data_IF_765781317254
#
_entry.id   IF_765781317254
#
_cell.length_a   1.000
_cell.length_b   1.000
_cell.length_c   1.000
_cell.angle_alpha   90.00
_cell.angle_beta   90.00
_cell.angle_gamma   90.00
#
_symmetry.space_group_name_H-M   'P 1'
#
loop_
_entity.id
_entity.type
_entity.pdbx_description
1 polymer ?
#
# COMPACT_ATOMS: atom_id res chain seq x y z
N UNK A 1 14.76 -2.96 -53.48
CA UNK A 1 15.03 -3.09 -52.84
C UNK A 1 14.25 -2.59 -51.25
N UNK A 2 13.79 -3.88 -50.67
CA UNK A 2 13.12 -3.37 -49.74
C UNK A 2 13.40 -3.32 -48.59
N UNK A 3 12.86 -2.20 -47.65
CA UNK A 3 14.04 -2.21 -46.01
C UNK A 3 12.71 -2.42 -45.49
N UNK A 4 12.89 -3.87 -44.69
CA UNK A 4 12.21 -3.66 -43.40
C UNK A 4 12.58 -3.25 -42.14
N UNK A 5 11.35 -2.85 -41.76
CA UNK A 5 11.47 -2.43 -39.89
C UNK A 5 10.78 -3.55 -39.06
N UNK A 6 11.53 -4.36 -38.78
CA UNK A 6 10.59 -5.33 -37.66
C UNK A 6 10.01 -4.62 -36.36
N UNK A 7 8.88 -4.23 -36.74
CA UNK A 7 8.39 -4.25 -35.68
C UNK A 7 8.13 -5.35 -34.45
N UNK A 8 8.72 -5.61 -33.44
CA UNK A 8 8.49 -6.17 -32.49
C UNK A 8 7.18 -5.97 -31.89
N UNK A 9 5.76 -6.55 -31.99
CA UNK A 9 5.10 -6.34 -30.87
C UNK A 9 4.69 -7.43 -30.31
N UNK A 10 5.27 -7.39 -28.67
CA UNK A 10 5.11 -8.40 -27.84
C UNK A 10 3.35 -8.38 -28.01
N UNK A 11 2.45 -9.26 -28.18
CA UNK A 11 1.19 -9.45 -27.57
C UNK A 11 1.62 -11.10 -26.61
N UNK A 12 1.52 -10.62 -25.80
CA UNK A 12 1.59 -11.55 -24.28
C UNK A 12 0.49 -12.19 -23.84
N UNK A 13 -0.27 -13.53 -24.55
CA UNK A 13 -1.24 -14.20 -24.06
C UNK A 13 -0.63 -15.07 -22.74
N UNK A 14 -1.02 -14.81 -21.24
CA UNK A 14 -0.53 -15.40 -20.20
C UNK A 14 -0.82 -17.29 -20.36
N UNK A 15 0.65 -18.02 -20.69
CA UNK A 15 0.44 -19.26 -20.34
C UNK A 15 1.65 -19.59 -18.86
N UNK A 16 1.45 -20.30 -17.82
CA UNK A 16 2.34 -20.37 -17.29
C UNK A 16 3.09 -21.42 -17.86
N UNK A 17 4.65 -21.14 -18.04
CA UNK A 17 5.19 -22.35 -17.70
C UNK A 17 6.31 -22.00 -16.67
N UNK A 18 6.71 -22.44 -15.69
CA UNK A 18 7.64 -22.57 -14.83
C UNK A 18 8.48 -23.58 -14.51
N UNK A 19 9.75 -23.58 -15.28
CA UNK A 19 10.63 -24.37 -14.41
C UNK A 19 12.01 -23.75 -14.56
N UNK A 20 13.19 -23.75 -14.13
CA UNK A 20 13.50 -24.07 -12.23
C UNK A 20 14.48 -23.99 -11.91
N UNK A 21 14.83 -24.11 -10.72
CA UNK A 21 16.42 -23.79 -10.34
C UNK A 21 17.16 -22.42 -10.22
N UNK A 22 16.98 -21.83 -8.85
CA UNK A 22 17.29 -21.08 -8.22
C UNK A 22 17.54 -21.07 -6.83
N UNK A 23 18.94 -21.11 -6.06
CA UNK A 23 19.03 -21.10 -4.73
C UNK A 23 18.41 -20.57 -3.65
N UNK A 24 17.95 -21.10 -2.12
CA UNK A 24 17.41 -20.00 -1.57
C UNK A 24 18.08 -18.84 -1.50
N UNK A 25 17.85 -18.08 -2.08
CA UNK A 25 18.16 -16.39 -1.14
C UNK A 25 17.68 -15.80 0.47
N UNK A 26 18.44 -15.91 1.48
CA UNK A 26 17.75 -15.35 2.56
C UNK A 26 17.66 -14.03 2.43
N UNK A 27 16.07 -13.96 2.19
CA UNK A 27 14.99 -12.66 1.74
C UNK A 27 16.04 -11.92 3.14
N UNK A 28 16.08 -10.79 3.26
CA UNK A 28 16.39 -9.54 4.00
C UNK A 28 15.00 -9.14 4.13
N UNK A 29 14.74 -8.76 5.81
CA UNK A 29 13.61 -7.95 6.03
C UNK A 29 13.03 -7.92 5.37
N UNK A 30 11.62 -8.07 4.56
CA UNK A 30 10.39 -7.75 4.14
C UNK A 30 10.67 -6.31 3.29
N UNK A 31 11.28 -6.46 2.18
CA UNK A 31 11.80 -4.88 0.97
C UNK A 31 10.65 -4.06 1.62
N UNK A 32 10.70 -2.73 2.04
CA UNK A 32 9.61 -1.61 2.72
C UNK A 32 9.27 -1.61 1.32
N UNK A 33 7.46 -1.94 1.09
CA UNK A 33 6.62 -1.82 -0.05
C UNK A 33 6.87 -0.41 -0.98
N UNK A 34 7.07 -0.60 -2.65
CA UNK A 34 7.29 0.26 -2.69
C UNK A 34 6.11 1.46 -3.18
N UNK A 35 7.18 2.95 -2.71
CA UNK A 35 5.88 4.08 -2.89
C UNK A 35 5.17 3.72 -4.43
N UNK A 36 3.69 3.91 -4.14
CA UNK A 36 3.21 4.01 -5.31
C UNK A 36 3.57 5.55 -6.42
N UNK A 37 3.22 4.87 -7.80
CA UNK A 37 3.96 5.59 -8.73
C UNK A 37 2.81 6.95 -8.48
N UNK A 38 2.81 8.39 -8.63
CA UNK A 38 1.72 9.35 -8.74
C UNK A 38 0.91 9.37 -9.96
N UNK A 39 -0.10 9.35 -9.61
CA UNK A 39 -0.98 9.50 -10.91
C UNK A 39 -0.73 10.11 -11.80
N UNK A 40 -0.69 9.51 -13.42
CA UNK A 40 -0.01 10.47 -14.85
C UNK A 40 -0.76 11.90 -14.29
N UNK A 41 -0.21 13.42 -14.90
CA UNK A 41 -0.95 14.17 -15.17
C UNK A 41 -2.37 14.11 -15.68
N UNK A 42 -3.11 14.61 -15.16
CA UNK A 42 -4.94 14.63 -15.77
C UNK A 42 -5.08 16.14 -15.53
N UNK A 43 -5.61 16.37 -17.06
CA UNK A 43 -6.13 17.60 -17.34
C UNK A 43 -7.72 18.14 -16.33
N UNK A 44 -7.76 19.31 -16.17
CA UNK A 44 -8.71 19.97 -15.10
C UNK A 44 -9.61 20.84 -15.62
N UNK A 45 -10.77 20.85 -16.34
CA UNK A 45 -11.28 21.67 -17.54
C UNK A 45 -13.03 22.58 -16.38
N UNK A 46 -12.57 21.94 -15.43
CA UNK A 46 -13.99 22.37 -14.42
C UNK A 46 -13.97 23.98 -14.02
N UNK A 47 -13.16 24.58 -14.73
CA UNK A 47 -13.05 26.31 -14.58
C UNK A 47 -12.49 27.06 -15.42
N UNK A 48 -13.00 26.23 -16.89
CA UNK A 48 -12.75 26.93 -17.97
C UNK A 48 -13.96 27.32 -18.15
N UNK A 49 -13.86 28.66 -19.04
CA UNK A 49 -15.36 29.52 -19.68
C UNK A 49 -16.00 28.18 -20.44
N UNK A 50 -17.28 28.54 -21.27
CA UNK A 50 -17.91 27.71 -21.28
C UNK A 50 -18.23 28.05 -23.25
N UNK A 51 -17.92 29.07 -23.39
CA UNK A 51 -18.23 29.10 -25.15
C UNK A 51 -18.13 27.85 -26.05
N UNK A 52 -18.63 28.53 -27.35
CA UNK A 52 -18.50 27.09 -28.36
C UNK A 52 -17.51 27.12 -28.79
N UNK A 53 -16.45 28.06 -29.21
CA UNK A 53 -15.19 27.45 -29.08
C UNK A 53 -14.42 26.57 -28.34
N UNK A 54 -14.89 26.65 -26.56
CA UNK A 54 -14.07 26.49 -25.89
C UNK A 54 -15.02 24.65 -25.72
N UNK A 55 -15.80 24.63 -25.92
CA UNK A 55 -16.84 23.20 -26.09
C UNK A 55 -16.29 22.06 -27.15
N UNK A 56 -16.09 23.13 -28.83
CA UNK A 56 -15.20 22.35 -29.38
C UNK A 56 -13.93 21.58 -29.29
N UNK A 57 -12.87 23.02 -28.13
CA UNK A 57 -11.81 21.98 -27.31
C UNK A 57 -12.15 20.94 -26.89
N UNK A 58 -12.81 20.83 -25.70
CA UNK A 58 -13.22 20.17 -25.00
C UNK A 58 -13.36 18.53 -25.91
N UNK A 59 -14.28 19.00 -26.91
CA UNK A 59 -14.56 17.47 -27.98
C UNK A 59 -13.38 16.83 -28.36
N UNK A 60 -12.59 17.92 -28.90
CA UNK A 60 -11.30 17.16 -29.19
C UNK A 60 -10.44 16.75 -28.18
N UNK A 61 -10.29 17.09 -27.07
CA UNK A 61 -9.76 16.48 -25.80
C UNK A 61 -9.94 15.00 -25.33
N UNK A 62 -11.66 15.13 -25.58
CA UNK A 62 -12.67 13.66 -25.48
C UNK A 62 -11.92 12.51 -26.45
N UNK A 63 -11.83 13.25 -27.62
CA UNK A 63 -11.49 11.96 -28.71
C UNK A 63 -9.84 11.18 -28.55
N UNK A 64 -9.20 11.86 -26.98
CA UNK A 64 -7.62 11.97 -27.48
C UNK A 64 -7.07 12.85 -28.23
N UNK A 65 -7.44 13.69 -28.82
CA UNK A 65 -6.70 14.86 -29.67
C UNK A 65 -6.12 15.57 -29.15
N UNK A 66 -5.42 15.58 -28.12
CA UNK A 66 -4.60 16.76 -27.29
C UNK A 66 -3.99 17.42 -27.95
N UNK A 67 -2.97 17.74 -29.10
CA UNK A 67 -2.21 18.44 -29.53
C UNK A 67 -3.41 19.58 -30.48
N UNK A 68 -4.50 18.83 -31.30
CA UNK A 68 -5.32 19.62 -31.53
C UNK A 68 -6.30 20.13 -30.73
N UNK A 69 -6.98 19.93 -29.12
CA UNK A 69 -7.63 20.59 -28.38
C UNK A 69 -6.44 21.80 -27.98
N UNK A 70 -4.93 21.48 -27.70
CA UNK A 70 -4.18 22.15 -27.10
C UNK A 70 -4.60 23.78 -28.12
N UNK A 71 -4.41 23.64 -29.82
CA UNK A 71 -4.66 24.31 -30.78
C UNK A 71 -6.32 25.41 -29.90
N UNK A 72 -6.78 24.59 -30.66
CA UNK A 72 -8.62 24.95 -30.25
C UNK A 72 -8.41 26.17 -29.15
N UNK A 73 -7.96 25.67 -28.00
CA UNK A 73 -7.92 26.50 -26.49
C UNK A 73 -7.36 27.39 -26.86
N UNK A 74 -6.11 27.60 -27.31
CA UNK A 74 -4.93 28.52 -27.34
C UNK A 74 -6.27 30.09 -28.88
N UNK A 75 -6.57 29.41 -29.83
CA UNK A 75 -7.15 29.85 -30.80
C UNK A 75 -8.95 30.49 -30.05
N UNK A 76 -9.54 29.92 -29.18
CA UNK A 76 -10.70 30.36 -28.43
C UNK A 76 -9.99 31.17 -27.39
N UNK A 77 -8.57 31.40 -26.59
CA UNK A 77 -8.45 32.63 -25.92
C UNK A 77 -8.70 33.42 -26.15
N UNK A 78 -8.19 33.85 -27.98
CA UNK A 78 -8.44 35.12 -27.93
C UNK A 78 -10.16 35.63 -27.81
N UNK A 79 -10.84 35.15 -27.57
CA UNK A 79 -12.19 35.83 -27.47
C UNK A 79 -12.83 36.19 -26.36
N UNK A 80 -11.48 35.86 -25.00
CA UNK A 80 -11.67 36.21 -23.61
C UNK A 80 -10.77 36.93 -23.15
N UNK A 81 -11.36 37.87 -22.26
CA UNK A 81 -10.29 38.83 -21.41
C UNK A 81 -9.49 37.89 -20.36
N UNK A 82 -8.80 38.64 -19.85
CA UNK A 82 -8.24 38.07 -18.48
C UNK A 82 -9.34 38.18 -17.11
N UNK A 83 -9.41 36.97 -16.30
CA UNK A 83 -7.99 35.91 -16.39
C UNK A 83 -8.57 34.69 -16.93
N UNK A 84 -9.27 34.77 -17.91
CA UNK A 84 -9.86 33.44 -18.59
C UNK A 84 -9.17 33.32 -20.10
N UNK A 85 -8.46 34.65 -20.62
CA UNK A 85 -7.24 34.48 -21.11
C UNK A 85 -6.65 33.71 -21.46
N UNK A 86 -5.81 34.34 -19.87
CA UNK A 86 -4.71 33.20 -19.42
C UNK A 86 -4.77 32.26 -19.21
N UNK A 87 -5.92 31.61 -18.74
CA UNK A 87 -6.52 30.21 -18.30
C UNK A 87 -6.50 29.26 -19.30
N UNK A 88 -7.08 29.28 -20.49
CA UNK A 88 -7.13 29.24 -21.88
C UNK A 88 -5.89 29.07 -22.26
N UNK A 89 -5.30 29.79 -22.42
CA UNK A 89 -3.58 29.76 -23.18
C UNK A 89 -2.87 28.29 -22.00
N UNK A 90 -2.88 28.80 -20.52
CA UNK A 90 -2.05 27.88 -19.69
C UNK A 90 -2.86 26.48 -19.75
N UNK A 91 -4.08 26.91 -20.53
CA UNK A 91 -4.78 25.00 -20.74
C UNK A 91 -3.65 24.62 -21.92
N UNK A 92 -3.79 24.91 -23.00
CA UNK A 92 -3.02 25.15 -24.34
C UNK A 92 -1.73 24.20 -24.10
N UNK A 93 -0.90 25.41 -23.07
CA UNK A 93 0.10 24.95 -23.06
C UNK A 93 0.37 23.94 -22.00
N UNK A 94 -0.35 23.53 -20.77
CA UNK A 94 -0.61 21.86 -20.05
C UNK A 94 -0.76 21.20 -21.13
N UNK A 95 -1.47 20.87 -22.22
CA UNK A 95 -1.35 19.98 -23.12
C UNK A 95 0.05 19.81 -23.47
N UNK A 96 0.19 20.58 -24.47
CA UNK A 96 1.72 20.70 -25.21
C UNK A 96 2.81 19.92 -24.31
N UNK A 97 2.67 20.30 -23.02
CA UNK A 97 3.85 19.57 -22.06
C UNK A 97 3.41 18.04 -21.93
N UNK A 98 2.42 18.16 -21.49
CA UNK A 98 2.10 16.26 -21.05
C UNK A 98 2.14 15.63 -22.61
N UNK A 99 2.36 16.09 -23.93
CA UNK A 99 2.66 15.40 -25.51
C UNK A 99 4.01 15.12 -24.99
N UNK A 100 5.00 16.46 -24.38
CA UNK A 100 6.42 16.22 -24.49
C UNK A 100 6.70 17.28 -25.88
N UNK A 101 5.77 18.04 -25.90
CA UNK A 101 5.72 19.03 -27.38
C UNK A 101 6.64 20.33 -26.34
N UNK A 102 7.90 20.49 -25.95
CA UNK A 102 8.76 21.76 -25.54
C UNK A 102 8.94 23.17 -26.31
N UNK A 103 8.96 22.80 -27.68
CA UNK A 103 8.59 24.31 -28.35
C UNK A 103 7.12 24.85 -28.68
N UNK A 104 5.84 23.92 -28.74
CA UNK A 104 4.82 24.58 -28.52
C UNK A 104 4.45 25.11 -27.38
N UNK A 105 4.71 24.54 -25.95
CA UNK A 105 4.46 24.97 -24.65
C UNK A 105 4.86 25.86 -24.57
N UNK A 106 6.18 26.38 -24.96
CA UNK A 106 7.10 27.69 -24.73
C UNK A 106 6.32 28.55 -25.48
N UNK A 107 6.06 28.77 -27.33
CA UNK A 107 5.10 29.36 -27.71
C UNK A 107 3.82 29.79 -27.22
N UNK A 108 3.02 28.99 -26.73
CA UNK A 108 1.96 29.29 -25.77
C UNK A 108 2.27 29.77 -24.44
N UNK A 109 3.22 29.78 -23.70
CA UNK A 109 3.84 30.35 -22.50
C UNK A 109 4.36 32.03 -22.61
N UNK A 110 4.76 31.93 -24.01
CA UNK A 110 5.29 33.70 -24.55
C UNK A 110 4.32 34.80 -24.98
N UNK A 111 3.34 34.25 -25.22
CA UNK A 111 1.68 34.58 -25.41
C UNK A 111 0.98 35.42 -23.92
N UNK A 112 1.50 34.58 -22.72
CA UNK A 112 0.92 35.54 -21.41
C UNK A 112 1.36 36.73 -21.48
N UNK A 113 0.46 37.10 -20.38
CA UNK A 113 0.67 39.15 -20.33
C UNK A 113 1.37 38.87 -19.03
N UNK A 114 1.67 40.47 -18.38
CA UNK A 114 3.37 40.36 -17.43
C UNK A 114 2.30 40.27 -16.00
N UNK A 115 0.78 39.81 -15.73
CA UNK A 115 0.64 40.14 -14.71
C UNK A 115 -0.74 39.21 -14.85
N UNK A 116 -0.33 37.83 -13.76
CA UNK A 116 -1.15 36.93 -13.42
C UNK A 116 -1.74 36.66 -11.88
N UNK A 117 -3.52 36.57 -11.93
CA UNK A 117 -3.66 36.10 -10.66
C UNK A 117 -3.33 34.93 -10.02
N UNK A 118 -3.53 35.05 -8.70
CA UNK A 118 -3.05 33.42 -8.09
C UNK A 118 -3.07 32.15 -8.51
N UNK A 119 -4.47 32.20 -9.24
CA UNK A 119 -4.17 30.22 -9.65
C UNK A 119 -3.47 30.37 -10.98
N UNK A 120 -4.16 31.03 -11.70
CA UNK A 120 -3.31 31.51 -12.87
C UNK A 120 -1.49 31.25 -13.01
N UNK A 121 -0.83 32.12 -11.86
CA UNK A 121 0.62 31.77 -11.79
C UNK A 121 0.66 30.36 -11.06
N UNK A 122 -0.24 30.05 -10.37
CA UNK A 122 0.00 28.77 -9.38
C UNK A 122 0.03 27.42 -10.76
N UNK A 123 -0.55 27.59 -11.73
CA UNK A 123 -0.80 26.75 -12.98
C UNK A 123 0.60 27.20 -14.11
N UNK A 124 0.87 28.49 -14.66
CA UNK A 124 2.14 28.46 -15.28
C UNK A 124 3.17 27.60 -14.47
N UNK A 125 3.51 28.03 -13.02
CA UNK A 125 4.35 27.07 -12.22
C UNK A 125 4.59 26.08 -12.21
N UNK A 126 3.35 25.39 -12.31
CA UNK A 126 3.06 23.94 -12.85
C UNK A 126 3.90 23.76 -14.06
N UNK A 127 3.05 24.09 -14.95
CA UNK A 127 3.66 23.65 -16.38
C UNK A 127 5.37 24.15 -16.75
N UNK A 128 5.76 25.12 -15.55
CA UNK A 128 7.26 25.04 -15.52
C UNK A 128 7.82 23.78 -14.98
N UNK A 129 7.05 23.57 -14.44
CA UNK A 129 7.57 21.96 -13.31
C UNK A 129 7.49 20.91 -14.20
N UNK A 130 6.34 20.71 -14.96
CA UNK A 130 6.50 19.82 -15.92
C UNK A 130 7.44 19.73 -17.25
N UNK A 131 8.06 21.01 -17.35
CA UNK A 131 8.86 21.06 -18.48
C UNK A 131 10.12 20.62 -17.87
N UNK A 132 10.97 21.19 -16.33
CA UNK A 132 12.03 20.85 -15.97
C UNK A 132 11.84 19.13 -15.59
N UNK A 133 10.56 18.41 -15.31
CA UNK A 133 10.45 16.91 -15.42
C UNK A 133 10.60 16.35 -16.23
N UNK A 134 10.53 17.09 -17.64
CA UNK A 134 10.78 16.32 -18.93
C UNK A 134 12.34 16.05 -19.13
N UNK A 135 13.01 16.95 -18.59
CA UNK A 135 14.26 17.31 -18.57
C UNK A 135 15.10 16.41 -17.51
N UNK A 136 14.42 15.40 -17.04
CA UNK A 136 14.88 15.16 -15.44
C UNK A 136 15.79 15.87 -14.53
N UNK A 137 15.09 17.19 -14.67
CA UNK A 137 15.72 17.87 -13.28
C UNK A 137 14.87 18.39 -12.44
N UNK A 138 15.04 16.96 -11.94
CA UNK A 138 14.02 16.96 -10.51
C UNK A 138 13.88 17.78 -9.83
N UNK A 139 15.48 18.57 -8.96
CA UNK A 139 15.61 19.48 -8.49
C UNK A 139 14.84 21.06 -8.52
N UNK A 140 15.08 21.17 -10.00
CA UNK A 140 14.21 22.66 -10.20
C UNK A 140 12.90 22.33 -10.42
N UNK A 141 12.24 21.11 -10.75
CA UNK A 141 11.10 20.80 -11.00
C UNK A 141 10.36 21.00 -9.29
N UNK A 142 10.70 20.44 -8.41
CA UNK A 142 10.63 20.87 -7.22
C UNK A 142 10.62 21.84 -6.41
N UNK A 143 11.17 23.08 -6.93
CA UNK A 143 11.68 24.62 -6.70
C UNK A 143 10.82 26.08 -7.51
N UNK A 144 10.31 24.91 -8.62
CA UNK A 144 9.19 25.91 -9.55
C UNK A 144 8.04 25.50 -8.67
N UNK A 145 7.49 24.15 -9.08
CA UNK A 145 6.00 23.76 -8.53
C UNK A 145 5.95 24.17 -7.19
N UNK A 146 4.91 25.15 -6.91
CA UNK A 146 4.14 25.57 -5.46
C UNK A 146 3.95 24.58 -4.41
N UNK A 147 5.01 25.02 -3.59
CA UNK A 147 4.83 24.22 -2.28
C UNK A 147 3.53 24.87 -1.18
N UNK A 148 2.76 25.26 -1.68
CA UNK A 148 1.61 26.03 -0.91
C UNK A 148 0.46 25.84 -1.84
N UNK A 149 -0.54 25.09 -1.65
CA UNK A 149 -1.47 24.51 -2.07
C UNK A 149 -2.97 25.41 -1.87
N UNK A 150 -2.91 25.84 -0.36
CA UNK A 150 -3.92 26.03 -0.06
C UNK A 150 -4.54 27.50 -0.87
N UNK A 151 -6.51 26.66 -1.04
CA UNK A 151 -7.42 27.91 -1.61
C UNK A 151 -6.78 27.85 -3.07
N UNK A 152 -6.16 27.00 -3.49
CA UNK A 152 -6.08 26.49 -5.25
C UNK A 152 -7.35 26.22 -5.48
N UNK A 153 -7.88 25.53 -6.67
CA UNK A 153 -8.90 24.60 -7.66
C UNK A 153 -8.24 22.86 -6.73
N UNK A 154 -9.23 22.05 -6.30
CA UNK A 154 -9.27 20.81 -5.93
C UNK A 154 -8.29 19.88 -7.07
N UNK A 155 -8.67 20.44 -8.05
CA UNK A 155 -8.16 19.44 -9.23
C UNK A 155 -6.31 19.97 -9.56
N UNK A 156 -6.18 21.39 -9.39
CA UNK A 156 -5.04 22.04 -9.70
C UNK A 156 -3.77 21.17 -8.42
N UNK A 157 -4.52 21.46 -7.50
CA UNK A 157 -4.29 21.02 -5.87
C UNK A 157 -3.31 19.74 -5.94
N UNK A 158 -3.98 19.04 -6.45
CA UNK A 158 -4.56 17.39 -6.65
C UNK A 158 -2.76 17.47 -7.55
N UNK A 159 -2.96 17.79 -9.34
CA UNK A 159 -2.09 17.97 -9.91
C UNK A 159 -0.21 18.81 -9.41
N UNK A 160 -0.51 19.63 -8.95
CA UNK A 160 1.14 20.21 -8.06
C UNK A 160 1.63 18.80 -7.33
N UNK A 161 0.81 18.38 -6.38
CA UNK A 161 1.17 17.62 -5.46
C UNK A 161 1.92 15.94 -6.20
N UNK A 162 0.99 15.91 -6.80
CA UNK A 162 1.20 14.87 -7.57
C UNK A 162 2.39 14.41 -8.01
N UNK A 163 2.33 15.79 -8.96
CA UNK A 163 3.99 16.35 -9.73
C UNK A 163 5.26 16.61 -9.00
N UNK A 164 4.87 17.24 -7.66
CA UNK A 164 5.69 16.96 -6.44
C UNK A 164 6.60 15.63 -6.07
N UNK A 165 5.69 15.24 -5.77
CA UNK A 165 5.91 13.35 -5.44
C UNK A 165 6.54 12.80 -6.90
N UNK A 166 5.99 13.02 -7.59
CA UNK A 166 6.81 12.63 -9.19
C UNK A 166 8.41 12.59 -8.69
N UNK A 167 8.70 14.15 -8.83
CA UNK A 167 10.15 14.78 -8.68
C UNK A 167 10.85 14.22 -7.42
N UNK A 168 10.48 14.19 -6.50
CA UNK A 168 10.79 13.94 -5.21
C UNK A 168 11.08 12.30 -5.92
N UNK A 169 10.11 11.27 -5.85
CA UNK A 169 10.64 10.10 -5.86
C UNK A 169 12.13 10.07 -7.13
N UNK A 170 11.71 11.30 -8.32
CA UNK A 170 12.58 10.52 -9.35
C UNK A 170 13.96 11.44 -9.04
N UNK A 171 14.08 12.16 -8.28
CA UNK A 171 15.41 12.57 -7.05
C UNK A 171 16.04 11.77 -7.24
N UNK A 172 15.84 10.47 -6.46
CA UNK A 172 16.51 9.77 -6.02
C UNK A 172 17.03 9.53 -4.37
N UNK A 173 17.11 11.11 -3.81
CA UNK A 173 16.92 11.89 -3.05
C UNK A 173 15.70 11.67 -1.66
N UNK A 174 16.44 10.70 -0.63
CA UNK A 174 15.56 10.24 0.26
C UNK A 174 15.16 11.18 1.40
N UNK A 175 15.75 12.26 1.48
CA UNK A 175 15.43 13.32 2.72
C UNK A 175 14.59 14.37 1.82
N UNK A 176 14.54 14.57 0.46
CA UNK A 176 13.40 15.32 -0.26
C UNK A 176 12.39 14.72 -0.16
N UNK A 177 12.16 13.01 -0.28
CA UNK A 177 10.88 12.11 -0.76
C UNK A 177 10.19 12.61 0.48
N UNK A 178 11.23 11.56 1.96
CA UNK A 178 10.80 11.92 3.15
C UNK A 178 10.26 13.58 3.65
N UNK A 179 10.55 14.96 3.11
CA UNK A 179 10.30 15.90 2.96
C UNK A 179 8.76 16.28 2.61
N UNK A 180 8.80 15.64 1.34
CA UNK A 180 7.47 15.78 0.51
C UNK A 180 6.64 14.53 1.23
N UNK A 181 6.76 13.51 1.85
CA UNK A 181 5.52 12.67 2.16
C UNK A 181 4.86 13.89 3.45
N UNK A 182 5.85 14.34 4.11
CA UNK A 182 5.74 15.12 5.18
C UNK A 182 4.33 15.93 5.19
N UNK A 183 5.30 16.85 3.98
CA UNK A 183 4.21 18.05 3.62
C UNK A 183 2.50 17.73 2.96
N UNK A 184 2.74 16.51 2.62
CA UNK A 184 1.55 15.55 2.19
C UNK A 184 0.34 15.31 2.78
N UNK A 185 0.95 14.85 4.11
CA UNK A 185 0.10 14.19 4.98
C UNK A 185 -0.88 14.60 5.52
N UNK A 186 -1.28 15.81 5.57
CA UNK A 186 -3.01 16.68 5.93
C UNK A 186 -3.78 16.14 4.86
N UNK A 187 -3.34 15.61 3.68
CA UNK A 187 -4.41 15.33 3.08
C UNK A 187 -4.78 13.75 3.05
N UNK A 188 -4.69 13.24 3.85
CA UNK A 188 -4.27 11.75 4.12
C UNK A 188 -5.94 11.52 5.06
N UNK A 189 -7.18 11.41 4.26
CA UNK A 189 -7.78 11.28 5.25
C UNK A 189 -7.92 9.98 6.24
N UNK A 190 -7.99 8.89 5.79
CA UNK A 190 -7.94 7.44 6.18
C UNK A 190 -6.76 6.63 6.83
N UNK A 191 -7.09 6.78 8.31
CA UNK A 191 -6.03 6.23 9.58
C UNK A 191 -4.70 5.41 9.02
N UNK A 192 -5.12 4.24 8.26
CA UNK A 192 -4.58 3.38 7.26
C UNK A 192 -3.44 3.93 6.25
N UNK A 193 -4.03 5.52 5.52
CA UNK A 193 -2.84 5.76 4.43
C UNK A 193 -1.99 6.27 5.53
N UNK A 194 -2.64 7.37 6.71
CA UNK A 194 -1.34 8.34 7.62
C UNK A 194 -0.32 7.00 8.21
N UNK A 195 -1.08 5.79 8.74
CA UNK A 195 0.22 4.79 9.62
C UNK A 195 1.08 4.33 8.42
N UNK A 196 0.48 4.12 7.09
CA UNK A 196 1.47 3.90 5.59
C UNK A 196 2.42 5.16 5.27
N UNK A 197 2.04 5.94 5.37
CA UNK A 197 3.22 7.09 5.22
C UNK A 197 3.76 7.33 5.96
N UNK A 198 3.69 7.21 7.82
CA UNK A 198 4.34 7.01 8.72
C UNK A 198 5.60 6.20 8.20
N UNK A 199 5.14 4.82 8.00
CA UNK A 199 6.40 4.13 7.86
C UNK A 199 7.57 4.12 6.45
N UNK A 200 6.64 4.98 5.39
CA UNK A 200 7.20 5.55 3.98
C UNK A 200 8.42 6.61 5.05
N UNK A 201 8.30 7.38 5.49
CA UNK A 201 8.52 8.65 5.92
C UNK A 201 9.75 8.01 6.55
N UNK A 202 9.25 7.23 7.73
CA UNK A 202 10.49 6.03 8.67
C UNK A 202 11.30 5.59 7.68
N UNK A 203 11.44 4.79 6.54
CA UNK A 203 11.94 3.91 5.53
C UNK A 203 13.01 4.64 4.83
N UNK A 204 12.74 5.08 4.42
CA UNK A 204 13.55 6.47 3.23
C UNK A 204 14.65 6.92 4.74
N UNK A 205 14.41 7.67 5.82
CA UNK A 205 15.06 8.33 6.39
C UNK A 205 15.92 7.15 7.78
N UNK A 206 15.65 5.88 7.54
CA UNK A 206 16.07 4.89 8.51
C UNK A 206 17.66 4.52 7.79
N UNK A 207 17.32 4.60 6.40
CA UNK A 207 18.88 3.82 5.07
C UNK A 207 19.47 5.58 5.63
N UNK A 208 19.30 6.15 6.12
CA UNK A 208 20.25 7.05 6.32
C UNK A 208 21.67 6.71 6.78
N UNK A 209 23.05 7.72 6.68
CA UNK A 209 23.90 7.04 7.58
C UNK A 209 23.93 8.17 8.65
N UNK A 210 24.78 8.11 9.77
CA UNK A 210 24.72 8.94 11.32
C UNK A 210 25.14 10.17 10.97
N UNK A 211 26.11 10.49 9.86
CA UNK A 211 26.86 11.62 9.75
C UNK A 211 25.61 12.67 8.89
N UNK A 212 25.25 12.58 7.78
CA UNK A 212 24.07 12.53 6.75
C UNK A 212 22.84 13.19 7.81
N UNK A 213 22.45 12.35 8.77
CA UNK A 213 21.04 12.54 9.69
C UNK A 213 21.59 13.49 10.72
N UNK A 214 23.17 13.82 10.78
CA UNK A 214 23.25 14.64 12.01
C UNK A 214 23.28 16.17 11.20
N UNK A 215 24.12 15.94 9.87
CA UNK A 215 23.79 17.28 9.24
C UNK A 215 22.13 18.10 8.85
N UNK A 216 21.55 16.76 7.98
CA UNK A 216 20.23 17.45 7.51
C UNK A 216 19.01 17.85 8.85
N UNK A 217 19.63 17.15 10.20
CA UNK A 217 18.96 18.03 11.21
C UNK A 217 18.49 18.77 11.44
N UNK A 218 20.09 19.41 11.51
CA UNK A 218 20.31 21.23 11.50
C UNK A 218 19.94 22.36 10.69
N UNK A 219 20.22 21.77 9.37
CA UNK A 219 19.17 22.49 8.29
C UNK A 219 18.06 22.52 8.29
N UNK A 220 17.11 21.26 8.94
CA UNK A 220 15.72 21.46 8.43
C UNK A 220 14.97 22.15 9.11
N UNK A 221 13.54 23.45 8.12
CA UNK A 221 13.17 24.46 9.22
C UNK A 221 11.77 23.25 9.18
N UNK A 222 11.23 22.52 9.08
CA UNK A 222 9.78 22.30 9.23
C UNK A 222 9.78 20.76 10.45
N UNK A 223 8.96 21.78 11.28
CA UNK A 223 9.25 20.98 12.50
C UNK A 223 8.77 19.78 13.08
N UNK A 224 7.72 19.01 12.01
CA UNK A 224 7.28 17.64 11.31
C UNK A 224 8.45 16.57 10.96
N UNK A 225 9.08 17.08 10.05
CA UNK A 225 10.57 16.71 9.36
C UNK A 225 11.12 16.51 10.32
N UNK A 226 12.00 18.10 10.92
CA UNK A 226 12.95 17.69 12.10
C UNK A 226 12.50 16.53 12.87
N UNK A 227 11.46 16.63 13.71
CA UNK A 227 11.20 15.08 14.73
C UNK A 227 11.42 13.72 14.31
N UNK A 228 10.93 13.72 12.78
CA UNK A 228 11.29 12.33 12.34
C UNK A 228 12.64 12.04 11.94
N UNK A 229 13.77 13.36 11.63
CA UNK A 229 14.76 13.11 11.33
C UNK A 229 15.66 12.76 12.85
N UNK A 230 15.51 13.29 13.91
CA UNK A 230 15.81 13.38 15.39
C UNK A 230 15.56 11.77 15.85
N UNK A 231 14.38 11.18 15.81
CA UNK A 231 13.93 9.63 15.85
C UNK A 231 14.99 8.78 15.10
N UNK A 232 15.16 8.73 13.78
CA UNK A 232 16.00 8.42 13.07
C UNK A 232 17.35 8.63 13.74
N UNK A 233 18.19 9.33 13.88
CA UNK A 233 19.31 9.53 15.03
C UNK A 233 19.52 9.17 15.97
N UNK A 234 18.87 9.54 16.72
CA UNK A 234 18.32 8.89 18.07
C UNK A 234 18.75 7.34 17.92
N UNK A 235 18.26 6.99 17.23
CA UNK A 235 18.49 5.07 17.38
C UNK A 235 19.36 4.82 16.81
N UNK A 236 20.37 5.81 16.08
CA UNK A 236 21.87 5.40 15.39
C UNK A 236 22.60 5.68 16.59
N UNK A 237 22.74 6.54 17.30
CA UNK A 237 23.74 6.96 18.50
C UNK A 237 23.46 6.26 19.62
N UNK A 238 22.09 5.16 19.87
CA UNK A 238 21.80 4.38 21.00
C UNK A 238 21.92 3.13 20.66
N UNK A 239 22.49 2.61 19.31
CA UNK A 239 22.33 1.25 19.00
C UNK A 239 22.44 -0.05 20.26
N UNK A 240 23.45 0.34 21.29
CA UNK A 240 24.03 -0.25 21.99
C UNK A 240 24.04 -0.13 23.36
N UNK A 241 23.25 0.76 23.47
CA UNK A 241 22.45 0.98 24.96
C UNK A 241 20.54 1.45 24.74
N UNK A 242 20.14 0.36 25.44
CA UNK A 242 18.26 0.71 25.09
C UNK A 242 18.38 1.11 26.36
N UNK A 243 18.66 1.69 27.23
CA UNK A 243 18.54 2.26 28.35
C UNK A 243 18.81 4.12 28.21
N UNK A 244 19.73 4.07 27.25
CA UNK A 244 20.03 5.80 26.92
C UNK A 244 19.31 5.59 25.88
N UNK A 245 18.87 5.07 25.17
CA UNK A 245 17.74 5.12 23.85
C UNK A 245 16.37 5.97 24.56
N UNK A 246 15.88 5.13 25.65
CA UNK A 246 14.64 4.99 26.46
C UNK A 246 15.05 6.52 26.97
N UNK A 247 15.89 6.47 27.84
CA UNK A 247 15.80 8.33 28.32
C UNK A 247 15.79 9.35 26.87
N UNK A 248 16.27 8.93 25.82
CA UNK A 248 16.37 10.20 24.89
C UNK A 248 15.18 10.10 24.02
N UNK A 249 14.47 9.07 24.20
CA UNK A 249 13.00 9.20 23.64
C UNK A 249 11.83 9.86 24.46
N UNK A 250 12.17 9.25 26.06
CA UNK A 250 11.20 10.06 26.45
C UNK A 250 11.41 11.66 26.71
N UNK A 251 13.10 11.99 26.17
CA UNK A 251 13.40 13.40 26.49
C UNK A 251 12.32 13.93 24.79
N UNK A 252 12.67 13.28 23.83
CA UNK A 252 12.15 13.75 22.41
C UNK A 252 10.70 13.80 22.35
N UNK A 253 9.97 13.01 23.52
CA UNK A 253 8.74 12.65 23.55
C UNK A 253 8.14 14.16 23.93
N UNK A 254 8.81 14.76 25.50
CA UNK A 254 8.65 15.82 26.04
C UNK A 254 8.40 16.98 24.77
N UNK A 255 9.46 17.28 23.80
CA UNK A 255 9.82 18.02 22.93
C UNK A 255 8.86 18.11 21.89
N UNK A 256 8.60 16.58 21.37
CA UNK A 256 7.67 16.69 20.67
C UNK A 256 5.82 16.38 21.01
N UNK A 257 5.15 16.57 22.29
CA UNK A 257 4.09 15.70 22.45
C UNK A 257 3.33 15.58 21.23
N UNK A 258 2.77 15.69 20.31
CA UNK A 258 1.71 15.39 19.42
C UNK A 258 2.22 15.43 18.20
N UNK A 259 3.63 15.05 17.87
CA UNK A 259 4.09 14.92 16.85
C UNK A 259 3.59 13.15 16.17
N UNK A 260 3.98 13.25 15.28
CA UNK A 260 3.21 11.75 14.26
C UNK A 260 4.03 10.78 14.63
N UNK A 261 5.21 10.84 15.11
CA UNK A 261 6.39 9.88 15.27
C UNK A 261 6.04 9.02 16.50
N UNK A 262 5.00 9.42 17.68
CA UNK A 262 5.05 8.93 18.31
C UNK A 262 4.39 7.53 18.88
N UNK A 263 3.96 7.03 17.72
CA UNK A 263 3.57 5.74 18.10
C UNK A 263 4.82 4.78 17.34
N UNK A 264 5.92 5.38 16.72
CA UNK A 264 7.10 4.71 16.57
C UNK A 264 8.06 4.92 17.75
N UNK A 265 8.18 5.77 18.13
CA UNK A 265 8.68 6.36 19.13
C UNK A 265 7.95 5.12 20.34
N UNK A 266 6.79 5.27 20.45
CA UNK A 266 6.45 4.27 21.94
C UNK A 266 7.12 2.72 20.94
N UNK A 267 7.17 1.93 20.01
CA UNK A 267 7.35 1.03 20.18
C UNK A 267 8.40 0.36 20.03
N UNK A 268 9.84 1.73 19.45
CA UNK A 268 11.14 1.34 19.85
C UNK A 268 11.64 1.26 20.95
N UNK A 269 10.88 1.79 22.76
CA UNK A 269 11.02 1.57 23.61
C UNK A 269 10.26 0.49 24.60
N UNK A 270 9.61 0.21 23.81
CA UNK A 270 8.46 -1.54 24.14
C UNK A 270 9.42 -2.79 23.66
N UNK A 271 10.14 -2.80 23.17
CA UNK A 271 10.87 -4.11 22.22
C UNK A 271 11.98 -3.69 23.61
N UNK A 272 11.99 -2.61 24.29
CA UNK A 272 13.59 -3.10 25.49
C UNK A 272 12.62 -3.71 26.90
N UNK A 273 11.35 -4.09 26.59
CA UNK A 273 11.24 -4.91 27.91
C UNK A 273 11.18 -6.23 27.76
N UNK A 274 12.94 -6.61 28.20
CA UNK A 274 13.30 -7.94 28.23
C UNK A 274 13.60 -7.44 30.07
N UNK A 275 12.89 -7.79 30.74
CA UNK A 275 13.11 -8.69 31.61
C UNK A 275 14.10 -8.57 31.99
N UNK A 276 15.03 -8.23 33.00
CA UNK A 276 16.52 -9.23 32.86
C UNK A 276 16.18 -10.77 33.62
N UNK A 277 16.74 -11.40 32.68
CA UNK A 277 16.45 -13.20 33.79
C UNK A 277 17.46 -12.87 34.67
N UNK A 278 16.95 -12.89 35.73
CA UNK A 278 17.35 -12.52 37.51
C UNK A 278 18.17 -13.90 37.50
N UNK A 279 19.16 -13.75 37.51
CA UNK A 279 19.87 -15.50 38.11
C UNK A 279 20.13 -15.70 39.49
N UNK A 280 18.26 -15.13 40.45
CA UNK A 280 18.04 -15.74 41.58
C UNK A 280 18.71 -17.31 42.07
N UNK A 281 19.45 -17.77 41.95
CA UNK A 281 20.59 -18.65 42.79
C UNK A 281 20.29 -20.09 42.03
N UNK A 282 21.61 -20.94 42.66
CA UNK A 282 21.43 -22.11 42.12
C UNK A 282 20.48 -23.24 43.09
N UNK A 283 19.53 -23.75 42.79
CA UNK A 283 18.80 -24.83 43.08
C UNK A 283 19.64 -26.03 43.60
N UNK A 284 19.65 -26.68 44.02
CA UNK A 284 20.77 -28.07 44.54
C UNK A 284 19.90 -29.15 43.69
N UNK A 285 20.11 -30.03 42.91
CA UNK A 285 19.23 -31.09 42.11
C UNK A 285 19.82 -31.98 42.85
N UNK A 286 18.86 -32.69 43.47
CA UNK A 286 19.01 -33.86 43.98
C UNK A 286 18.88 -34.92 43.03
N UNK A 287 19.39 -35.86 43.28
CA UNK A 287 19.05 -37.04 42.15
C UNK A 287 18.06 -37.75 42.28
N UNK A 288 16.89 -37.82 41.16
CA UNK A 288 15.29 -38.52 41.15
C UNK A 288 15.74 -39.76 40.80
N UNK A 289 15.66 -40.99 41.59
CA UNK A 289 15.65 -42.30 41.06
C UNK A 289 14.63 -42.89 40.19
N UNK A 290 15.03 -43.33 39.44
CA UNK A 290 13.94 -44.03 37.92
C UNK A 290 13.46 -45.08 38.64
N UNK A 291 12.34 -45.33 38.52
CA UNK A 291 11.59 -46.82 38.32
C UNK A 291 10.90 -46.96 37.38
N UNK A 292 10.85 -48.23 36.61
CA UNK A 292 10.18 -48.21 35.43
C UNK A 292 8.64 -49.12 36.11
N UNK A 293 7.50 -48.48 35.12
CA UNK A 293 6.52 -48.87 34.83
C UNK A 293 5.86 -49.39 33.65
N UNK A 294 5.58 -50.59 33.89
CA UNK A 294 4.62 -51.25 33.14
C UNK A 294 3.17 -51.23 32.88
N UNK A 295 2.80 -50.96 31.69
CA UNK A 295 1.83 -51.04 30.44
C UNK A 295 0.69 -52.42 31.01
N UNK A 296 -0.50 -51.75 31.10
CA UNK A 296 -1.40 -52.59 30.85
C UNK A 296 -2.92 -52.16 30.04
N UNK A 297 -3.59 -53.18 29.08
CA UNK A 297 -4.15 -52.01 27.79
C UNK A 297 -5.81 -51.91 28.77
N UNK A 298 -6.93 -51.56 28.12
CA UNK A 298 -7.64 -51.30 28.19
C UNK A 298 -8.90 -51.37 26.71
N UNK A 299 -10.06 -52.05 27.66
CA UNK A 299 -10.62 -52.96 26.59
C UNK A 299 -11.51 -51.65 25.92
N UNK A 300 -12.34 -52.17 24.67
CA UNK A 300 -13.46 -52.10 23.92
C UNK A 300 -14.58 -52.30 24.07
N UNK A 301 -15.85 -50.78 23.75
CA UNK A 301 -17.58 -51.51 24.34
C UNK A 301 -17.88 -51.14 22.51
N UNK A 302 -18.63 -52.54 22.17
CA UNK A 302 -19.49 -52.68 21.76
C UNK A 302 -20.44 -52.04 21.00
N UNK A 303 -20.98 -51.79 19.95
CA UNK A 303 -22.75 -51.15 20.02
C UNK A 303 -23.54 -51.67 19.57
N UNK A 304 -24.85 -51.09 20.26
CA UNK A 304 -26.15 -51.71 19.49
C UNK A 304 -26.64 -50.55 18.79
N UNK A 305 -28.40 -50.48 18.38
CA UNK A 305 -28.44 -50.11 17.24
C UNK A 305 -30.21 -48.96 17.35
N UNK A 306 -30.01 -47.73 17.08
CA UNK A 306 -30.89 -46.76 16.55
C UNK A 306 -32.59 -46.43 16.73
N UNK A 307 -33.39 -46.34 16.68
CA UNK A 307 -33.78 -44.24 16.43
C UNK A 307 -35.03 -44.02 17.13
N UNK A 308 -35.29 -42.97 16.65
CA UNK A 308 -35.45 -40.95 17.18
C UNK A 308 -36.31 -40.44 17.66
N UNK A 309 -35.54 -39.38 18.07
CA UNK A 309 -37.19 -37.99 18.31
C UNK A 309 -35.89 -37.00 18.45
N UNK A 310 -35.89 -35.71 18.07
CA UNK A 310 -35.15 -34.40 18.77
C UNK A 310 -35.92 -33.67 19.57
N UNK A 311 -35.56 -33.07 20.53
CA UNK A 311 -35.48 -31.79 20.49
C UNK A 311 -34.33 -30.60 20.69
N UNK A 312 -34.38 -30.08 19.71
CA UNK A 312 -33.58 -28.70 20.03
C UNK A 312 -32.76 -28.28 21.18
N UNK A 313 -31.30 -28.34 21.91
CA UNK A 313 -31.05 -27.29 22.63
C UNK A 313 -30.74 -26.55 21.82
N UNK A 314 -30.56 -24.66 22.08
CA UNK A 314 -29.90 -23.89 21.79
C UNK A 314 -28.30 -23.74 22.27
N UNK A 315 -27.38 -23.26 21.58
CA UNK A 315 -26.20 -22.98 22.35
C UNK A 315 -25.91 -22.03 22.83
N UNK A 316 -24.93 -21.88 23.92
CA UNK A 316 -25.01 -20.77 25.07
C UNK A 316 -24.02 -19.44 24.54
N UNK A 317 -24.60 -18.34 24.65
CA UNK A 317 -24.36 -17.29 24.38
C UNK A 317 -22.82 -16.83 25.53
N UNK A 318 -21.39 -16.89 24.61
CA UNK A 318 -20.00 -15.93 24.96
C UNK A 318 -20.15 -14.79 24.60
N UNK A 319 -20.79 -14.00 25.29
CA UNK A 319 -20.84 -11.94 25.76
C UNK A 319 -19.46 -11.97 26.08
N UNK A 320 -18.77 -11.71 24.82
CA UNK A 320 -17.27 -10.61 25.77
C UNK A 320 -15.71 -9.62 24.62
N UNK A 321 -16.48 -9.14 23.82
CA UNK A 321 -15.58 -8.01 23.28
C UNK A 321 -13.80 -7.95 22.83
N UNK A 322 -13.52 -9.04 22.99
CA UNK A 322 -11.73 -9.33 23.04
C UNK A 322 -11.90 -9.88 21.23
N UNK A 323 -10.93 -9.16 20.46
CA UNK A 323 -10.26 -10.40 19.78
C UNK A 323 -9.60 -11.84 20.11
N UNK A 324 -10.33 -12.22 20.05
CA UNK A 324 -9.41 -13.83 20.44
C UNK A 324 -7.70 -14.14 19.94
N UNK A 325 -6.65 -14.20 21.60
CA UNK A 325 -5.26 -13.66 20.64
C UNK A 325 -5.02 -14.73 20.16
N UNK A 326 -4.17 -14.13 19.31
CA UNK A 326 -3.31 -15.37 18.11
C UNK A 326 -2.93 -16.17 18.97
N UNK A 327 -3.24 -17.45 18.56
CA UNK A 327 -3.02 -18.67 18.80
C UNK A 327 -1.22 -19.15 18.84
N UNK A 328 -0.76 -18.95 20.53
CA UNK A 328 0.73 -19.19 20.78
C UNK A 328 1.25 -20.33 19.96
N UNK A 329 0.33 -20.89 20.12
CA UNK A 329 1.46 -22.38 18.15
C UNK A 329 -0.10 -22.62 17.37
N UNK A 330 -0.32 -22.63 16.31
CA UNK A 330 -0.97 -23.03 15.36
C UNK A 330 -1.00 -24.69 14.92
N UNK A 331 -1.91 -25.68 15.02
CA UNK A 331 -1.87 -27.03 14.99
C UNK A 331 -2.95 -27.50 14.11
N UNK A 332 -4.18 -27.06 14.06
CA UNK A 332 -5.15 -26.88 13.45
C UNK A 332 -5.18 -26.04 12.53
N UNK A 333 -5.27 -25.69 10.83
CA UNK A 333 -6.17 -24.60 10.17
C UNK A 333 -6.96 -25.24 9.13
N UNK A 334 -8.23 -24.24 8.99
CA UNK A 334 -9.34 -24.05 7.86
C UNK A 334 -8.87 -23.35 6.94
N UNK A 335 -8.78 -24.14 5.79
CA UNK A 335 -8.66 -23.32 4.79
C UNK A 335 -10.08 -23.54 3.68
N UNK A 336 -10.81 -22.03 3.29
CA UNK A 336 -12.06 -21.94 2.84
C UNK A 336 -11.80 -21.30 1.51
N UNK A 337 -12.15 -22.12 0.41
CA UNK A 337 -11.51 -21.28 -0.91
C UNK A 337 -12.65 -21.42 -1.98
N UNK A 338 -12.43 -20.62 -2.99
CA UNK A 338 -13.34 -21.23 -3.70
C UNK A 338 -12.82 -22.07 -5.33
N UNK A 339 -13.02 -23.57 -4.65
CA UNK A 339 -12.48 -24.67 -5.29
C UNK A 339 -13.91 -25.45 -6.49
N UNK A 340 -14.49 -24.83 -6.34
CA UNK A 340 -15.65 -25.36 -7.91
C UNK A 340 -15.88 -23.94 -8.42
N UNK A 341 -17.04 -23.60 -9.13
CA UNK A 341 -17.44 -22.23 -10.07
C UNK A 341 -16.34 -22.11 -10.79
N UNK A 342 -16.76 -20.57 -11.26
CA UNK A 342 -15.64 -19.29 -11.73
C UNK A 342 -14.27 -19.50 -11.17
N UNK A 343 -14.12 -18.98 -10.44
CA UNK A 343 -13.04 -18.78 -9.02
C UNK A 343 -12.37 -19.81 -9.14
N UNK A 344 -12.64 -21.40 -9.40
CA UNK A 344 -12.36 -22.49 -9.27
C UNK A 344 -10.59 -22.72 -9.10
N UNK A 345 -10.30 -22.21 -10.15
CA UNK A 345 -8.80 -22.08 -11.12
C UNK A 345 -7.63 -21.46 -10.20
N UNK A 346 -8.37 -19.85 -9.18
CA UNK A 346 -7.65 -19.24 -8.52
C UNK A 346 -7.60 -19.93 -7.04
N UNK A 347 -8.72 -20.81 -6.54
CA UNK A 347 -9.03 -21.34 -5.34
C UNK A 347 -7.87 -22.86 -5.04
N UNK A 348 -8.07 -23.51 -6.37
CA UNK A 348 -7.01 -24.44 -6.86
C UNK A 348 -5.49 -23.85 -6.44
N UNK A 349 -5.10 -23.15 -7.29
CA UNK A 349 -3.73 -22.51 -7.31
C UNK A 349 -3.54 -22.02 -5.70
N UNK A 350 -4.14 -21.14 -4.86
CA UNK A 350 -4.09 -20.89 -3.66
C UNK A 350 -4.00 -21.90 -2.42
N UNK A 351 -4.94 -23.43 -3.07
CA UNK A 351 -4.69 -24.27 -2.00
C UNK A 351 -3.28 -24.65 -2.33
N UNK A 352 -3.02 -25.02 -3.09
CA UNK A 352 -1.57 -25.56 -3.64
C UNK A 352 -0.27 -24.94 -2.94
N UNK A 353 -0.48 -23.59 -3.34
CA UNK A 353 0.46 -22.81 -2.39
C UNK A 353 0.22 -23.08 -1.16
N UNK A 354 -0.33 -23.05 -0.41
CA UNK A 354 -0.81 -23.21 1.11
C UNK A 354 -0.26 -24.39 1.46
N UNK A 355 -0.70 -25.66 0.87
CA UNK A 355 0.20 -26.77 1.24
C UNK A 355 1.55 -27.02 0.96
N UNK A 356 1.92 -26.56 -0.38
CA UNK A 356 3.55 -26.43 -0.25
C UNK A 356 4.18 -25.32 0.52
N UNK A 357 3.53 -24.15 1.52
CA UNK A 357 4.07 -24.10 2.46
C UNK A 357 4.02 -24.58 3.86
N UNK A 358 2.81 -25.45 3.93
CA UNK A 358 2.78 -26.09 4.94
C UNK A 358 3.89 -27.36 4.91
N UNK A 359 3.97 -28.06 4.20
CA UNK A 359 4.97 -29.18 3.73
C UNK A 359 6.71 -28.49 3.52
N UNK A 360 6.95 -27.43 3.47
CA UNK A 360 8.04 -26.51 3.68
C UNK A 360 8.43 -25.89 4.74
N UNK A 361 7.99 -25.43 5.52
CA UNK A 361 7.69 -24.67 6.60
C UNK A 361 7.24 -25.13 8.16
N UNK A 362 5.59 -26.06 7.97
CA UNK A 362 5.14 -26.05 9.04
C UNK A 362 4.16 -27.65 8.75
N UNK A 363 5.33 -28.70 8.29
CA UNK A 363 4.13 -29.94 8.30
C UNK A 363 3.75 -30.29 9.77
N UNK A 364 3.93 -29.94 10.30
CA UNK A 364 2.79 -30.53 12.11
C UNK A 364 1.42 -29.63 12.07
N UNK A 365 1.67 -28.50 11.14
CA UNK A 365 -0.01 -28.23 11.29
C UNK A 365 -0.75 -29.32 10.01
N UNK A 366 -2.27 -28.88 10.53
CA UNK A 366 -3.16 -30.28 9.80
C UNK A 366 -4.07 -28.86 9.10
N UNK A 367 -4.41 -29.27 7.84
CA UNK A 367 -5.31 -27.85 7.11
C UNK A 367 -6.25 -28.95 6.63
N UNK A 368 -7.36 -28.52 6.94
CA UNK A 368 -8.84 -29.18 6.40
C UNK A 368 -9.33 -27.92 5.50
N UNK A 369 -10.16 -28.35 4.90
CA UNK A 369 -9.98 -27.66 3.20
C UNK A 369 -12.07 -27.78 3.18
N UNK A 370 -12.14 -25.98 2.69
CA UNK A 370 -13.74 -26.18 2.49
C UNK A 370 -14.04 -25.74 1.19
N UNK A 371 -14.71 -26.29 0.54
CA UNK A 371 -15.64 -25.26 -0.82
C UNK A 371 -16.26 -23.79 -0.23
N UNK A 372 -15.87 -22.82 -0.75
CA UNK A 372 -16.19 -21.41 -0.22
C UNK A 372 -18.02 -21.59 -0.79
N UNK A 373 -17.90 -22.06 -2.03
CA UNK A 373 -19.23 -22.47 -3.38
C UNK A 373 -19.98 -23.09 -2.72
N UNK A 374 -19.84 -24.27 -1.72
CA UNK A 374 -20.99 -25.05 -1.87
C UNK A 374 -22.28 -24.68 -0.76
N UNK A 375 -22.12 -23.85 -0.62
CA UNK A 375 -23.15 -22.55 -0.30
C UNK A 375 -23.05 -21.16 0.67
N UNK A 376 -24.13 -21.17 2.22
CA UNK A 376 -23.90 -19.96 2.49
C UNK A 376 -22.71 -19.65 3.00
N UNK A 377 -21.43 -18.58 3.25
CA UNK A 377 -20.44 -18.93 3.82
C UNK A 377 -20.62 -18.60 5.38
N UNK A 378 -21.36 -18.34 6.16
CA UNK A 378 -21.87 -18.35 7.56
C UNK A 378 -22.47 -19.69 7.88
N UNK A 379 -22.88 -20.37 6.97
CA UNK A 379 -23.07 -21.96 7.36
C UNK A 379 -21.72 -22.42 7.38
N UNK A 380 -20.98 -22.60 6.14
CA UNK A 380 -19.73 -22.91 5.51
C UNK A 380 -18.66 -22.92 7.14
N UNK A 381 -18.66 -21.45 7.21
CA UNK A 381 -17.72 -20.82 8.17
C UNK A 381 -18.07 -21.68 9.75
N UNK A 382 -19.45 -22.02 9.96
CA UNK A 382 -19.94 -22.32 11.09
C UNK A 382 -19.38 -23.81 11.44
N UNK A 383 -19.67 -24.60 10.14
CA UNK A 383 -19.45 -25.91 10.02
C UNK A 383 -17.82 -26.16 10.08
N UNK A 384 -17.17 -25.55 9.43
CA UNK A 384 -15.95 -25.18 9.47
C UNK A 384 -14.82 -25.47 10.81
N UNK A 385 -15.58 -24.43 11.76
CA UNK A 385 -15.25 -24.19 13.14
C UNK A 385 -15.40 -25.60 13.76
N UNK A 386 -16.95 -25.83 13.86
CA UNK A 386 -17.82 -26.97 14.33
C UNK A 386 -16.80 -28.30 14.25
N UNK A 387 -15.95 -28.36 13.10
CA UNK A 387 -15.26 -29.80 13.09
C UNK A 387 -14.17 -30.27 13.66
N UNK A 388 -13.87 -29.35 15.14
CA UNK A 388 -12.67 -29.73 15.87
C UNK A 388 -12.01 -28.67 16.26
N UNK A 389 -10.65 -28.71 17.06
CA UNK A 389 -10.27 -27.72 17.37
C UNK A 389 -9.72 -26.65 16.25
N UNK A 390 -10.49 -25.95 15.35
CA UNK A 390 -9.55 -24.81 14.89
C UNK A 390 -8.93 -23.67 15.39
N UNK A 391 -7.67 -23.28 14.94
CA UNK A 391 -6.76 -22.24 15.95
C UNK A 391 -6.63 -21.22 14.70
N UNK A 392 -6.61 -21.46 13.34
CA UNK A 392 -6.88 -20.31 12.42
C UNK A 392 -7.73 -20.80 10.93
N UNK A 393 -8.46 -19.94 10.30
CA UNK A 393 -9.04 -19.81 9.45
C UNK A 393 -8.09 -18.96 7.91
N UNK A 394 -8.30 -19.41 6.70
CA UNK A 394 -7.59 -19.07 5.65
C UNK A 394 -8.96 -18.88 5.05
N UNK A 395 -8.88 -17.49 4.50
CA UNK A 395 -10.48 -17.53 3.44
C UNK A 395 -11.46 -17.25 4.39
N UNK A 396 -12.01 -16.27 3.24
CA UNK A 396 -12.54 -16.76 2.05
C UNK A 396 -12.01 -15.71 1.07
N UNK A 397 -11.68 -15.78 -0.11
CA UNK A 397 -11.56 -15.58 -1.44
C UNK A 397 -12.26 -13.98 -1.53
N UNK A 398 -13.17 -14.44 -1.91
CA UNK A 398 -14.59 -13.91 -2.83
C UNK A 398 -15.31 -12.60 -1.74
N UNK A 399 -15.04 -11.24 -2.09
CA UNK A 399 -15.07 -9.73 -1.61
C UNK A 399 -16.53 -9.66 -0.61
N UNK A 400 -17.46 -10.76 -2.07
CA UNK A 400 -19.03 -10.23 -1.05
C UNK A 400 -18.70 -11.03 0.06
N UNK A 401 -18.37 -12.49 0.01
CA UNK A 401 -18.21 -13.51 1.43
C UNK A 401 -17.45 -13.18 2.15
N UNK A 402 -16.22 -11.88 2.18
CA UNK A 402 -15.59 -11.82 2.73
C UNK A 402 -16.51 -10.66 3.94
N UNK A 403 -17.40 -9.58 2.88
CA UNK A 403 -18.41 -8.76 3.41
C UNK A 403 -19.65 -9.58 4.62
N UNK A 404 -20.08 -10.92 3.81
CA UNK A 404 -21.03 -11.41 4.47
C UNK A 404 -20.35 -11.78 5.99
N UNK A 405 -19.19 -12.91 5.85
CA UNK A 405 -18.41 -12.56 7.24
C UNK A 405 -18.50 -11.50 7.94
N UNK A 406 -18.23 -10.08 7.45
CA UNK A 406 -18.35 -9.03 8.57
C UNK A 406 -19.42 -8.53 8.97
N UNK A 407 -20.86 -9.31 8.50
CA UNK A 407 -22.17 -8.74 9.32
C UNK A 407 -21.85 -9.55 11.07
N UNK A 408 -21.52 -10.06 11.53
CA UNK A 408 -21.14 -10.43 12.55
C UNK A 408 -20.16 -9.54 13.54
N UNK A 409 -20.38 -9.27 14.60
CA UNK A 409 -19.92 -8.32 15.01
C UNK A 409 -18.19 -8.91 15.76
N UNK A 410 -18.21 -10.06 15.71
CA UNK A 410 -17.19 -10.87 16.24
C UNK A 410 -16.90 -12.37 15.36
N UNK A 411 -15.87 -12.41 14.72
CA UNK A 411 -15.55 -13.61 14.71
C UNK A 411 -15.13 -14.83 15.65
N UNK A 412 -15.30 -15.70 15.90
CA UNK A 412 -14.84 -16.62 17.12
C UNK A 412 -13.21 -17.79 16.94
N UNK A 413 -13.52 -17.39 15.67
CA UNK A 413 -11.91 -17.79 15.60
C UNK A 413 -10.90 -17.02 14.55
N UNK A 414 -9.56 -16.65 14.77
CA UNK A 414 -8.85 -15.42 13.92
C UNK A 414 -8.76 -15.90 12.48
N UNK A 415 -9.68 -14.97 11.70
CA UNK A 415 -10.06 -15.36 10.25
C UNK A 415 -8.93 -14.50 9.50
N UNK A 416 -8.58 -14.68 8.73
CA UNK A 416 -7.48 -14.06 7.26
C UNK A 416 -8.38 -14.04 5.78
N UNK A 417 -9.28 -13.44 5.32
CA UNK A 417 -10.04 -13.18 4.50
C UNK A 417 -8.48 -12.59 3.07
N UNK A 418 -8.93 -13.26 2.33
CA UNK A 418 -7.61 -13.49 1.05
C UNK A 418 -8.18 -12.81 0.31
N UNK A 419 -8.91 -11.53 0.21
CA UNK A 419 -9.17 -10.06 -0.53
C UNK A 419 -9.69 -8.80 0.35
N UNK A 420 -9.77 -7.93 -0.06
CA UNK A 420 -10.56 -6.45 0.67
C UNK A 420 -11.96 -6.53 0.89
N UNK A 421 -12.35 -6.31 1.73
CA UNK A 421 -13.82 -5.92 1.38
C UNK A 421 -13.51 -4.53 1.93
N UNK A 422 -14.75 -3.51 1.02
CA UNK A 422 -14.86 -2.34 0.50
C UNK A 422 -14.83 -1.52 2.10
N UNK A 423 -15.49 -0.47 2.40
CA UNK A 423 -14.87 0.62 3.16
C UNK A 423 -15.87 0.39 4.21
N UNK A 424 -16.27 -0.96 4.88
CA UNK A 424 -16.87 -1.41 5.96
C UNK A 424 -15.07 -1.97 7.14
N UNK A 425 -15.67 -1.40 8.48
CA UNK A 425 -14.89 -1.73 10.05
C UNK A 425 -14.86 -3.15 9.79
N UNK A 426 -13.50 -3.70 9.91
CA UNK A 426 -13.96 -5.02 9.67
C UNK A 426 -13.98 -5.76 11.20
N UNK A 427 -14.41 -6.68 11.63
CA UNK A 427 -15.09 -7.24 12.97
C UNK A 427 -13.82 -7.78 13.64
N UNK A 428 -14.05 -7.75 14.84
CA UNK A 428 -13.07 -8.26 15.83
C UNK A 428 -12.35 -9.68 14.97
N UNK A 429 -11.71 -10.24 15.38
CA UNK A 429 -11.24 -11.54 14.43
C UNK A 429 -11.00 -11.55 13.26
N UNK A 430 -11.36 -10.81 12.02
CA UNK A 430 -11.08 -10.57 10.70
C UNK A 430 -9.78 -10.03 10.26
N UNK A 431 -9.09 -10.58 9.89
CA UNK A 431 -7.50 -9.94 8.99
C UNK A 431 -7.86 -9.40 7.57
N UNK A 432 -7.22 -9.08 6.69
CA UNK A 432 -7.20 -8.49 5.21
C UNK A 432 -6.12 -8.95 4.68
N UNK A 433 -5.93 -9.98 3.76
CA UNK A 433 -4.33 -9.97 2.86
C UNK A 433 -4.81 -10.20 0.83
N UNK A 434 -4.86 -9.55 0.43
CA UNK A 434 -5.56 -9.16 -0.92
C UNK A 434 -3.85 -8.65 -1.71
N UNK A 435 -3.66 -9.46 -2.76
CA UNK A 435 -3.08 -9.27 -4.21
C UNK A 435 -4.19 -8.08 -4.77
N UNK A 436 -3.96 -6.41 -4.63
CA UNK A 436 -4.45 -5.40 -5.77
C UNK A 436 -3.81 -5.96 -6.89
N UNK A 437 -4.43 -6.15 -7.79
CA UNK A 437 -4.36 -5.67 -9.36
C UNK A 437 -3.29 -4.75 -9.94
N UNK A 438 -3.50 -3.74 -8.92
CA UNK A 438 -2.74 -2.42 -9.06
C UNK A 438 -0.60 -2.90 -8.55
N UNK A 439 -1.04 -3.48 -7.51
CA UNK A 439 0.27 -3.83 -7.10
C UNK A 439 0.84 -4.79 -7.85
N UNK A 440 0.47 -6.05 -8.82
CA UNK A 440 1.36 -7.04 -9.75
C UNK A 440 1.42 -5.83 -10.93
N UNK A 441 0.18 -5.13 -11.14
CA UNK A 441 0.72 -4.12 -12.57
C UNK A 441 1.77 -3.30 -12.33
N UNK A 442 1.83 -2.73 -11.36
CA UNK A 442 3.03 -2.32 -10.78
C UNK A 442 4.64 -3.07 -10.92
N UNK A 443 4.76 -4.14 -10.62
CA UNK A 443 5.39 -5.36 -10.75
C UNK A 443 6.40 -5.70 -12.20
N UNK A 444 5.17 -5.83 -12.39
CA UNK A 444 5.22 -6.30 -14.15
C UNK A 444 6.05 -5.45 -14.81
N UNK A 445 5.24 -3.93 -14.87
CA UNK A 445 6.03 -2.79 -15.55
C UNK A 445 6.85 -2.56 -15.12
N UNK A 446 7.67 -2.38 -13.93
CA UNK A 446 8.52 -2.35 -13.67
C UNK A 446 9.79 -3.45 -13.87
N UNK A 447 9.34 -4.45 -13.89
CA UNK A 447 10.31 -5.60 -14.69
C UNK A 447 10.42 -5.14 -15.84
N UNK A 448 9.40 -5.08 -16.92
CA UNK A 448 9.50 -4.41 -18.27
C UNK A 448 10.30 -3.15 -18.52
N UNK A 449 10.59 -2.09 -17.49
CA UNK A 449 11.37 -1.13 -18.05
C UNK A 449 12.94 -1.76 -17.47
N UNK A 450 13.52 -2.30 -16.60
CA UNK A 450 14.40 -2.97 -16.37
C UNK A 450 14.91 -3.72 -17.61
N UNK A 451 13.92 -4.30 -18.10
CA UNK A 451 14.60 -5.44 -19.17
C UNK A 451 14.29 -3.95 -20.53
N UNK A 452 14.25 -3.12 -20.70
CA UNK A 452 14.54 -2.16 -21.49
C UNK A 452 13.28 -1.92 -22.25
N UNK A 453 12.41 -2.34 -22.52
CA UNK A 453 10.95 -2.31 -22.61
C UNK A 453 10.51 -1.11 -22.80
N UNK A 454 10.30 0.45 -23.96
CA UNK A 454 9.95 1.31 -23.70
C UNK A 454 8.07 1.69 -24.08
N UNK A 455 7.76 0.50 -24.86
CA UNK A 455 6.71 0.55 -25.59
C UNK A 455 5.85 -0.83 -24.65
N UNK A 456 4.98 -0.69 -23.82
CA UNK A 456 3.52 -1.60 -23.42
C UNK A 456 2.62 -1.47 -23.53
N UNK A 457 1.69 -2.50 -24.13
CA UNK A 457 0.07 -1.89 -24.46
C UNK A 457 -0.14 -2.94 -22.89
N UNK A 458 -1.19 -2.51 -22.06
CA UNK A 458 -1.78 -3.09 -20.65
C UNK A 458 -3.25 -3.48 -21.46
N UNK A 459 -3.72 -4.63 -21.77
CA UNK A 459 -5.09 -4.78 -21.55
C UNK A 459 -5.51 -5.76 -20.54
N UNK A 460 -6.47 -5.20 -20.34
CA UNK A 460 -7.52 -5.08 -18.59
C UNK A 460 -9.32 -5.66 -19.73
N UNK A 461 -9.26 -6.44 -18.48
CA UNK A 461 -11.18 -6.26 -18.97
C UNK A 461 -12.02 -5.32 -18.40
#
# INVERSE_FOLDING_TARGET
MKISFGSSLAILAITLSACDSVPPIALPNVLPRPLPQPPAPRVDNSRLPTGEAVQQANALLQRGQRRDAAKAYFNAAQQYSSPDRERLILQAAELAVLESDRDLTQIYLSALGQRLNTVNMARYRYIQGQLALLDASHKEALRLLPKNVKGLPSGLQQKIMNARMRAAQSSGDRVVLATELVIQESRLKQKYQIKLNHERIWNQLNLLSEARLGEVRGSSPHPIMRGWLDLNYLKRISSNDSQQLNRNIKRWQRNFPRHPGNDRANKMIRHIKVTPYRVDKPVPIKPVPIKPVAVKPIPVPRQKPVKPVLPVTKPKPIMGRATPPLPRSVKQVVAILPLTGSLSAVGKSLLSGIKKAQRDYASDIKIKVYDSNSGDINAIYGKAISAGNVDFVIGPFNKVKIAQLSRTSALPVNTLGLNYMGNVKAPTGLYQFGLLPEDETTQVAHQLLAQGHKKVAIVAP
#
